data_IF_749063840139
#
_entry.id   IF_749063840139
#
_cell.length_a   1.000
_cell.length_b   1.000
_cell.length_c   1.000
_cell.angle_alpha   90.00
_cell.angle_beta   90.00
_cell.angle_gamma   90.00
#
_symmetry.space_group_name_H-M   'P 1'
#
loop_
_entity.id
_entity.type
_entity.pdbx_description
1 polymer ?
#
# COMPACT_ATOMS: atom_id res chain seq x y z
N UNK A 1 -13.32 24.24 12.79
CA UNK A 1 -12.18 22.84 12.66
C UNK A 1 -13.13 21.76 12.60
N UNK A 2 -13.08 20.86 11.29
CA UNK A 2 -13.69 19.43 10.76
C UNK A 2 -13.08 18.58 12.67
N UNK A 3 -14.36 18.11 12.96
CA UNK A 3 -14.08 17.25 14.26
C UNK A 3 -13.48 15.84 13.40
N UNK A 4 -13.02 15.01 14.61
CA UNK A 4 -12.94 13.64 13.93
C UNK A 4 -13.61 12.67 13.67
N UNK A 5 -14.75 12.97 13.86
CA UNK A 5 -15.77 11.96 13.18
C UNK A 5 -15.89 12.74 11.64
N UNK A 6 -15.99 13.76 11.49
CA UNK A 6 -16.07 14.09 9.48
C UNK A 6 -14.83 13.75 9.03
N UNK A 7 -13.29 13.35 9.60
CA UNK A 7 -12.09 12.47 9.36
C UNK A 7 -12.79 11.44 8.65
N UNK A 8 -13.54 10.57 9.52
CA UNK A 8 -13.34 9.40 9.76
C UNK A 8 -14.56 8.35 8.73
N UNK A 9 -15.82 9.91 8.74
CA UNK A 9 -16.52 9.61 7.52
C UNK A 9 -16.23 9.47 6.29
N UNK A 10 -15.06 10.30 5.89
CA UNK A 10 -14.45 10.22 4.59
C UNK A 10 -13.28 8.76 4.29
N UNK A 11 -12.68 8.63 5.29
CA UNK A 11 -11.95 7.49 5.46
C UNK A 11 -12.41 5.88 4.65
N UNK A 12 -11.69 5.73 3.25
CA UNK A 12 -12.28 4.63 2.65
C UNK A 12 -11.47 3.43 3.72
N UNK A 13 -10.73 3.17 4.58
CA UNK A 13 -10.04 2.44 5.38
C UNK A 13 -11.22 1.71 6.48
N UNK A 14 -11.66 2.70 6.83
CA UNK A 14 -12.81 2.87 7.86
C UNK A 14 -14.25 1.84 7.27
N UNK A 15 -14.24 2.24 6.21
CA UNK A 15 -15.35 1.68 5.57
C UNK A 15 -15.24 0.46 4.88
N UNK A 16 -15.66 -0.67 5.70
CA UNK A 16 -16.13 -2.04 5.04
C UNK A 16 -15.97 -2.71 3.70
N UNK A 17 -16.80 -1.85 2.98
CA UNK A 17 -16.78 -2.37 1.47
C UNK A 17 -16.09 -1.93 0.70
N UNK A 18 -15.50 -0.28 0.81
CA UNK A 18 -14.63 -0.02 0.14
C UNK A 18 -13.44 -0.59 0.24
N UNK A 19 -12.99 -1.08 1.58
CA UNK A 19 -11.74 -1.66 2.48
C UNK A 19 -11.26 -2.88 2.01
N UNK A 20 -12.25 -3.84 1.54
CA UNK A 20 -12.56 -5.23 0.69
C UNK A 20 -12.43 -5.10 -0.59
N UNK A 21 -12.70 -3.60 -1.22
CA UNK A 21 -12.61 -3.61 -2.65
C UNK A 21 -11.18 -2.61 -3.54
N UNK A 22 -10.36 -1.86 -2.15
CA UNK A 22 -9.52 -0.98 -2.18
C UNK A 22 -8.35 -1.75 -1.67
N UNK A 23 -8.38 -2.36 -0.73
CA UNK A 23 -7.32 -3.19 0.35
C UNK A 23 -7.54 -4.93 -0.14
N UNK A 24 -8.60 -5.50 0.75
CA UNK A 24 -8.94 -6.82 0.28
C UNK A 24 -8.65 -7.60 -1.19
N UNK A 25 -9.29 -6.98 -2.20
CA UNK A 25 -8.74 -7.62 -3.39
C UNK A 25 -7.57 -7.94 -4.04
N UNK A 26 -7.16 -6.51 -4.06
CA UNK A 26 -5.38 -6.29 -4.11
C UNK A 26 -4.90 -7.00 -3.18
N UNK A 27 -4.24 -7.29 -1.86
CA UNK A 27 -4.12 -8.18 -1.33
C UNK A 27 -4.97 -9.69 -1.52
N UNK A 28 -5.89 -10.18 -1.83
CA UNK A 28 -5.73 -11.39 -2.56
C UNK A 28 -4.87 -11.47 -3.88
N UNK A 29 -4.98 -10.74 -4.53
CA UNK A 29 -4.32 -10.52 -6.28
C UNK A 29 -2.82 -11.42 -5.35
N UNK A 30 -1.80 -10.45 -3.89
CA UNK A 30 -0.67 -10.43 -3.79
C UNK A 30 -0.70 -11.62 -3.33
N UNK A 31 -1.76 -12.22 -2.57
CA UNK A 31 -1.18 -13.91 -2.21
C UNK A 31 -1.51 -14.50 -3.17
N UNK A 32 -2.32 -14.72 -4.13
CA UNK A 32 -1.86 -15.62 -5.33
C UNK A 32 -0.86 -15.88 -6.17
N UNK A 33 -0.51 -14.81 -6.16
CA UNK A 33 0.43 -14.10 -6.64
C UNK A 33 2.05 -15.12 -5.84
N UNK A 34 1.91 -15.29 -5.25
CA UNK A 34 2.57 -15.97 -4.42
C UNK A 34 3.14 -17.39 -4.84
N UNK A 35 2.03 -18.03 -6.29
CA UNK A 35 1.65 -19.08 -5.93
C UNK A 35 2.10 -19.59 -7.46
N UNK A 36 2.16 -18.87 -8.29
CA UNK A 36 1.72 -18.61 -9.80
C UNK A 36 3.92 -18.22 -10.45
N UNK A 37 4.38 -18.68 -11.68
CA UNK A 37 5.23 -18.04 -12.42
C UNK A 37 6.02 -16.47 -12.26
N UNK A 38 7.23 -16.39 -12.23
CA UNK A 38 7.87 -14.83 -11.84
C UNK A 38 7.21 -13.84 -12.96
N UNK A 39 6.76 -14.30 -14.28
CA UNK A 39 6.29 -13.19 -15.10
C UNK A 39 4.70 -13.19 -14.46
N UNK A 40 3.86 -13.73 -14.39
CA UNK A 40 2.61 -13.45 -13.52
C UNK A 40 2.70 -12.84 -12.23
N UNK A 41 3.48 -13.44 -11.70
CA UNK A 41 3.78 -12.59 -10.51
C UNK A 41 3.79 -11.08 -10.82
N UNK A 42 4.76 -10.94 -11.29
CA UNK A 42 5.68 -9.37 -11.45
C UNK A 42 3.85 -8.85 -11.84
N UNK A 43 2.77 -8.92 -13.28
CA UNK A 43 1.70 -8.41 -13.50
C UNK A 43 0.94 -8.11 -11.96
N UNK A 44 0.66 -9.21 -11.83
CA UNK A 44 -0.09 -9.34 -10.04
C UNK A 44 0.36 -8.40 -8.85
N UNK A 45 1.28 -8.75 -8.86
CA UNK A 45 2.09 -7.70 -7.92
C UNK A 45 2.07 -6.19 -8.37
N UNK A 46 2.64 -5.80 -9.67
CA UNK A 46 2.79 -4.62 -9.19
C UNK A 46 0.83 -4.23 -9.90
N UNK A 47 0.23 -4.91 -10.30
CA UNK A 47 -1.32 -4.20 -10.45
C UNK A 47 -1.91 -3.86 -9.01
N UNK A 48 -1.63 -4.90 -8.30
CA UNK A 48 -1.89 -4.83 -6.93
C UNK A 48 -1.70 -3.26 -6.18
N UNK A 49 -0.26 -3.39 -6.00
CA UNK A 49 0.75 -2.25 -5.50
C UNK A 49 0.24 -1.10 -6.23
N UNK A 50 -0.08 -0.78 -7.36
CA UNK A 50 -0.44 0.43 -7.89
C UNK A 50 -1.88 0.80 -7.28
N UNK A 51 -2.68 -0.05 -7.46
CA UNK A 51 -3.97 -0.31 -6.91
C UNK A 51 -3.82 0.28 -6.03
N UNK A 52 -3.23 -0.45 -4.38
CA UNK A 52 -3.24 0.33 -3.06
C UNK A 52 -2.71 1.38 -3.31
N UNK A 53 -1.43 1.81 -3.92
CA UNK A 53 -0.99 2.84 -3.99
C UNK A 53 -1.86 4.18 -4.11
N UNK A 54 -2.50 4.24 -5.29
CA UNK A 54 -3.56 5.11 -5.89
C UNK A 54 -4.56 5.64 -4.59
N UNK A 55 -5.05 4.39 -4.43
CA UNK A 55 -5.92 4.53 -3.28
C UNK A 55 -5.21 5.08 -1.53
N UNK A 56 -4.60 4.83 -1.74
CA UNK A 56 -3.68 5.34 -0.21
C UNK A 56 -3.38 6.74 -0.49
N UNK A 57 -3.27 7.23 -1.50
CA UNK A 57 -2.51 8.17 -1.96
C UNK A 57 -3.94 9.44 -2.01
N UNK A 58 -5.08 8.59 -2.81
CA UNK A 58 -5.94 9.57 -2.65
C UNK A 58 -6.99 9.36 -1.73
N UNK A 59 -7.10 8.46 -0.72
CA UNK A 59 -7.43 8.83 0.92
C UNK A 59 -6.82 9.70 1.80
N UNK A 60 -5.63 9.54 1.67
CA UNK A 60 -4.76 10.59 2.25
C UNK A 60 -5.12 11.79 1.67
N UNK A 61 -5.60 12.55 0.90
CA UNK A 61 -5.77 13.63 0.03
C UNK A 61 -7.03 13.55 0.69
N UNK A 62 -7.98 13.02 0.97
CA UNK A 62 -9.50 13.29 0.84
C UNK A 62 -9.90 13.08 2.54
N UNK A 63 -8.94 12.20 3.47
CA UNK A 63 -9.57 12.42 4.75
C UNK A 63 -8.06 13.05 5.73
N UNK A 64 -6.77 12.82 5.37
CA UNK A 64 -5.79 13.12 5.90
C UNK A 64 -5.22 12.04 6.85
N UNK A 65 -5.69 10.45 6.57
CA UNK A 65 -4.83 9.69 6.94
C UNK A 65 -3.77 9.47 6.63
N UNK A 66 -2.71 9.39 8.08
CA UNK A 66 -1.72 9.53 8.21
C UNK A 66 -0.67 8.14 7.54
N UNK A 67 -0.96 7.01 8.21
CA UNK A 67 -0.45 6.28 7.45
C UNK A 67 -0.70 6.25 5.79
N UNK A 68 -2.09 6.39 5.04
CA UNK A 68 -1.52 6.87 3.69
C UNK A 68 -1.04 7.18 2.82
N UNK A 69 -0.56 7.96 4.38
CA UNK A 69 0.47 10.00 3.15
C UNK A 69 1.65 8.65 2.87
N UNK A 70 1.69 8.07 3.98
CA UNK A 70 3.19 7.30 3.86
C UNK A 70 3.12 6.02 2.76
N UNK A 71 2.28 5.09 3.11
CA UNK A 71 2.19 4.12 2.62
C UNK A 71 2.39 3.94 1.10
N UNK A 72 0.93 4.77 0.69
CA UNK A 72 0.69 5.51 -1.20
C UNK A 72 2.59 5.48 -1.82
N UNK A 73 2.75 6.52 -1.50
CA UNK A 73 3.77 6.21 -2.14
C UNK A 73 4.87 5.37 -2.29
N UNK A 74 5.09 4.48 -0.65
CA UNK A 74 5.95 3.39 -0.69
C UNK A 74 5.36 2.25 -1.39
N UNK A 75 4.07 2.43 -1.82
CA UNK A 75 3.87 1.47 -2.46
C UNK A 75 3.63 1.31 -4.24
N UNK A 76 3.59 2.45 -4.32
CA UNK A 76 4.18 2.84 -6.15
C UNK A 76 5.86 3.05 -6.03
N UNK A 77 6.35 3.59 -5.13
CA UNK A 77 8.06 2.83 -5.60
C UNK A 77 7.61 1.55 -5.46
N UNK A 78 7.79 0.81 -4.29
CA UNK A 78 7.68 -0.74 -4.28
C UNK A 78 7.18 -0.98 -5.61
N UNK A 79 5.98 -1.14 -6.55
CA UNK A 79 5.44 -1.38 -7.50
C UNK A 79 6.54 -1.33 -8.64
N UNK A 80 6.98 0.02 -8.84
CA UNK A 80 8.14 0.12 -9.89
C UNK A 80 9.13 -0.88 -9.95
N UNK A 81 9.98 -1.20 -8.42
CA UNK A 81 11.13 -2.24 -7.89
C UNK A 81 10.51 -3.51 -8.79
N UNK A 82 9.39 -4.26 -8.04
CA UNK A 82 8.67 -5.20 -8.90
C UNK A 82 8.74 -5.53 -10.23
N UNK A 83 8.18 -4.65 -11.05
CA UNK A 83 8.47 -4.04 -12.24
C UNK A 83 9.56 -4.21 -13.21
N UNK A 84 11.15 -3.74 -12.29
CA UNK A 84 12.18 -3.85 -12.48
C UNK A 84 13.24 -5.32 -12.58
N UNK A 85 12.77 -5.72 -11.20
CA UNK A 85 12.93 -6.95 -11.02
C UNK A 85 12.78 -8.40 -11.91
N UNK A 86 11.09 -8.28 -11.98
CA UNK A 86 10.22 -8.92 -12.92
C UNK A 86 10.78 -9.08 -14.99
N UNK A 87 11.20 -8.16 -15.09
CA UNK A 87 11.58 -7.87 -16.55
C UNK A 87 13.18 -8.24 -16.66
N UNK A 88 13.96 -8.19 -15.29
CA UNK A 88 15.45 -8.73 -14.79
C UNK A 88 16.19 -7.55 -15.33
N UNK A 89 15.44 -6.60 -15.26
CA UNK A 89 16.65 -5.25 -15.60
C UNK A 89 17.33 -4.93 -14.02
N UNK A 90 16.86 -5.27 -12.94
CA UNK A 90 17.34 -5.49 -11.81
C UNK A 90 17.30 -6.57 -10.97
N UNK A 91 18.74 -7.72 -11.12
CA UNK A 91 18.72 -8.60 -10.10
C UNK A 91 18.74 -8.52 -8.91
N UNK A 92 17.71 -8.88 -7.91
CA UNK A 92 18.28 -9.24 -6.17
C UNK A 92 18.48 -10.52 -5.89
N UNK A 93 18.30 -11.35 -6.84
CA UNK A 93 19.35 -12.45 -6.37
C UNK A 93 18.32 -13.46 -6.27
N UNK A 94 18.83 -14.63 -5.97
CA UNK A 94 18.03 -15.74 -6.22
C UNK A 94 16.39 -15.72 -4.69
N UNK A 95 16.83 -14.94 -4.00
CA UNK A 95 15.53 -14.39 -3.02
C UNK A 95 15.02 -13.31 -3.33
N UNK A 96 15.40 -12.61 -4.66
CA UNK A 96 14.75 -11.30 -4.75
C UNK A 96 12.98 -11.10 -4.43
N UNK A 97 12.35 -11.94 -4.73
CA UNK A 97 10.85 -12.10 -4.34
C UNK A 97 10.61 -12.60 -2.92
N UNK A 98 11.00 -13.38 -2.63
CA UNK A 98 11.24 -13.24 -1.06
C UNK A 98 11.40 -11.76 0.02
N UNK A 99 12.15 -11.19 -0.42
CA UNK A 99 13.03 -9.55 -0.18
C UNK A 99 12.22 -8.52 -0.77
N UNK A 100 11.34 -8.58 -2.07
CA UNK A 100 10.37 -8.23 -2.00
C UNK A 100 8.89 -8.21 -1.40
N UNK A 101 8.35 -9.14 -0.94
CA UNK A 101 7.53 -9.59 -0.10
C UNK A 101 7.76 -9.48 1.69
N UNK A 102 9.17 -9.30 1.58
CA UNK A 102 9.04 -9.45 2.80
C UNK A 102 9.21 -7.56 3.19
N UNK A 103 10.02 -6.73 2.02
CA UNK A 103 9.88 -5.48 2.33
C UNK A 103 8.58 -4.96 2.18
N UNK A 104 7.36 -5.52 1.25
CA UNK A 104 6.23 -5.28 1.39
C UNK A 104 5.12 -5.37 2.59
N UNK A 105 5.31 -6.50 3.33
CA UNK A 105 4.64 -6.81 4.62
C UNK A 105 5.68 -5.84 5.62
N UNK A 106 6.69 -6.28 5.84
CA UNK A 106 7.61 -4.98 7.14
C UNK A 106 7.47 -3.80 6.98
N UNK A 107 7.53 -3.25 5.59
CA UNK A 107 7.59 -1.88 5.32
C UNK A 107 6.44 -1.51 5.41
N UNK A 108 5.25 -2.01 5.03
CA UNK A 108 3.81 -1.71 5.17
C UNK A 108 3.85 -1.50 6.71
N UNK A 109 3.88 -2.22 7.50
CA UNK A 109 3.47 -2.37 8.77
C UNK A 109 4.59 -1.26 9.05
N UNK A 110 5.80 -1.03 9.15
CA UNK A 110 6.75 -0.37 10.09
C UNK A 110 5.83 1.08 9.69
N UNK A 111 5.80 1.76 8.17
CA UNK A 111 5.46 2.99 8.23
C UNK A 111 3.49 2.87 8.56
N UNK A 112 2.45 2.06 8.63
CA UNK A 112 1.64 2.16 9.36
C UNK A 112 1.44 2.23 10.72
N UNK A 113 2.48 1.87 11.53
CA UNK A 113 2.67 1.74 13.07
C UNK A 113 3.51 3.07 13.45
N UNK A 114 4.41 3.37 12.93
CA UNK A 114 5.16 4.50 13.40
C UNK A 114 4.43 5.98 12.91
N UNK A 115 4.16 5.89 12.00
CA UNK A 115 3.51 6.77 11.42
C UNK A 115 2.26 7.41 12.62
N UNK A 116 1.61 6.31 12.38
CA UNK A 116 0.12 6.45 13.60
C UNK A 116 0.88 7.01 15.02
N UNK A 117 1.59 6.18 15.45
CA UNK A 117 1.55 7.13 16.60
C UNK A 117 2.84 8.10 16.87
N UNK A 118 2.99 8.67 15.78
CA UNK A 118 3.88 9.70 16.01
C UNK A 118 2.86 10.88 15.61
N UNK A 119 1.91 10.99 14.69
CA UNK A 119 1.56 11.82 14.33
C UNK A 119 -0.07 11.75 14.68
N UNK A 120 -1.08 10.28 14.64
CA UNK A 120 -2.06 10.23 15.02
C UNK A 120 -2.95 9.47 13.72
N UNK A 121 -3.99 8.92 13.82
CA UNK A 121 -4.92 8.28 12.96
C UNK A 121 -4.90 9.38 11.71
N UNK A 122 -5.23 10.65 11.80
CA UNK A 122 -5.31 11.53 11.05
C UNK A 122 -4.19 12.77 11.17
N UNK A 123 -3.20 13.47 10.35
CA UNK A 123 -3.03 14.50 10.27
C UNK A 123 -3.98 15.91 10.95
N UNK A 124 -3.81 16.87 12.06
CA UNK A 124 -4.26 17.83 12.17
C UNK A 124 -4.55 18.55 11.18
N UNK A 125 -5.68 18.72 11.14
CA UNK A 125 -6.05 19.62 10.04
C UNK A 125 -5.25 21.34 10.00
N UNK A 126 -4.42 21.66 9.10
CA UNK A 126 -3.65 22.59 9.27
C UNK A 126 -3.58 22.40 7.94
N UNK A 127 -4.42 23.51 7.15
CA UNK A 127 -4.33 24.63 5.72
C UNK A 127 -5.27 25.39 6.37
#
# INVERSE_FOLDING_TARGET
MPNRESFELKDWVSDSYTYAFLWGLPGALLIVGVFVDPFTRTIMWTGALLWKGVACVVNAARCGRTHCYFTGPYFLLLAIVMVLHGFQIVDLGANGWMWLGLALIGGTGFLWIVTERIWGKFFPANY
#
